data_IF_970426038563
#
_entry.id   IF_970426038563
#
_cell.length_a   1.000
_cell.length_b   1.000
_cell.length_c   1.000
_cell.angle_alpha   90.00
_cell.angle_beta   90.00
_cell.angle_gamma   90.00
#
_symmetry.space_group_name_H-M   'P 1'
#
loop_
_entity.id
_entity.type
_entity.pdbx_description
1 polymer ?
#
# COMPACT_ATOMS: atom_id res chain seq x y z
N UNK A 1 -19.14 0.52 2.41
CA UNK A 1 -17.84 -0.22 3.43
C UNK A 1 -16.83 0.62 4.50
N UNK A 2 -16.77 0.88 5.89
CA UNK A 2 -16.21 1.26 6.58
C UNK A 2 -15.03 1.24 6.58
N UNK A 3 -14.05 2.08 5.95
CA UNK A 3 -12.70 1.66 6.08
C UNK A 3 -12.28 2.16 7.27
N UNK A 4 -12.47 2.98 8.02
CA UNK A 4 -12.26 3.57 9.21
C UNK A 4 -10.69 4.47 8.71
N UNK A 5 -10.17 5.07 7.49
CA UNK A 5 -9.57 5.70 7.43
C UNK A 5 -10.17 6.94 5.57
N UNK A 6 -10.27 8.43 5.76
CA UNK A 6 -10.40 9.27 5.22
C UNK A 6 -10.58 9.50 3.83
N UNK A 7 -11.65 9.81 2.82
CA UNK A 7 -11.00 9.86 1.49
C UNK A 7 -8.79 10.25 0.99
N UNK A 8 -9.06 11.23 2.02
CA UNK A 8 -8.02 12.18 1.83
C UNK A 8 -6.51 11.24 2.11
N UNK A 9 -6.70 10.33 3.47
CA UNK A 9 -5.47 9.72 3.52
C UNK A 9 -5.39 8.75 2.78
N UNK A 10 -6.62 8.12 2.43
CA UNK A 10 -6.47 6.98 1.02
C UNK A 10 -5.61 7.41 -0.30
N UNK A 11 -5.68 8.95 -0.58
CA UNK A 11 -5.19 9.84 -1.61
C UNK A 11 -3.97 9.73 -1.16
N UNK A 12 -3.17 10.36 -0.31
CA UNK A 12 -2.43 10.68 0.43
C UNK A 12 -1.50 8.99 0.42
N UNK A 13 -1.93 8.11 0.77
CA UNK A 13 -1.34 6.95 1.00
C UNK A 13 -0.94 6.30 -0.41
N UNK A 14 -2.03 6.24 -1.77
CA UNK A 14 -2.09 6.03 -3.11
C UNK A 14 -0.49 6.29 -3.73
N UNK A 15 -0.48 7.77 -3.06
CA UNK A 15 0.46 8.51 -3.92
C UNK A 15 1.93 8.28 -3.28
N UNK A 16 1.94 7.98 -1.68
CA UNK A 16 2.93 7.42 -1.18
C UNK A 16 3.40 5.72 -1.78
N UNK A 17 2.73 5.36 -2.56
CA UNK A 17 2.87 3.71 -2.58
C UNK A 17 3.33 3.81 -4.13
N UNK A 18 2.77 4.82 -4.85
CA UNK A 18 3.41 4.91 -6.27
C UNK A 18 5.05 5.56 -6.34
N UNK A 19 5.26 6.16 -5.25
CA UNK A 19 7.19 6.49 -5.38
C UNK A 19 7.34 5.46 -4.86
N UNK A 20 7.24 4.69 -4.24
CA UNK A 20 8.10 3.39 -4.35
C UNK A 20 8.90 2.82 -5.21
N UNK A 21 9.92 2.71 -4.96
CA UNK A 21 10.91 2.37 -6.80
C UNK A 21 10.27 1.06 -7.19
N UNK A 22 10.14 0.94 -8.19
CA UNK A 22 9.75 -0.28 -8.68
C UNK A 22 7.97 -0.71 -8.80
N UNK A 23 7.25 0.27 -8.01
CA UNK A 23 5.80 0.43 -8.51
C UNK A 23 5.62 0.99 -9.91
N UNK A 24 4.91 0.21 -10.63
CA UNK A 24 4.54 0.74 -11.86
C UNK A 24 3.35 1.55 -11.73
N UNK A 25 2.44 0.44 -11.40
CA UNK A 25 0.84 1.13 -11.04
C UNK A 25 0.51 0.68 -9.59
N UNK A 26 -0.42 1.10 -9.21
CA UNK A 26 -1.45 0.44 -8.00
C UNK A 26 -2.78 0.46 -8.45
N UNK A 27 -3.71 -0.69 -7.94
CA UNK A 27 -4.78 -0.63 -8.16
C UNK A 27 -5.81 -1.24 -6.86
N UNK A 28 -7.11 -0.95 -6.66
CA UNK A 28 -7.57 -1.41 -5.74
C UNK A 28 -7.30 -1.61 -4.39
N UNK A 29 -6.83 -0.06 -3.87
CA UNK A 29 -6.45 0.26 -2.59
C UNK A 29 -7.55 0.23 -1.84
N UNK A 30 -7.80 -0.76 -0.77
CA UNK A 30 -8.94 -0.98 0.36
C UNK A 30 -8.31 -1.05 1.94
N UNK A 31 -9.31 -0.41 2.32
CA UNK A 31 -9.00 -0.47 3.91
C UNK A 31 -9.95 -1.06 4.69
N UNK A 32 -10.17 -1.36 5.82
CA UNK A 32 -11.44 -2.07 6.86
C UNK A 32 -10.92 -2.26 8.22
N UNK A 33 -11.77 -1.39 8.80
CA UNK A 33 -11.17 -1.63 9.91
C UNK A 33 -12.23 -3.45 10.54
N UNK A 34 -11.05 -3.59 11.34
CA UNK A 34 -12.11 -5.10 12.12
C UNK A 34 -11.61 -4.71 13.85
N UNK A 35 -12.63 -4.28 14.66
CA UNK A 35 -12.18 -4.14 15.79
C UNK A 35 -10.91 -2.68 15.97
N UNK A 36 -9.87 -3.28 16.88
CA UNK A 36 -8.81 -2.36 16.41
C UNK A 36 -7.45 -2.38 15.60
N UNK A 37 -7.98 -3.28 14.75
CA UNK A 37 -7.10 -3.20 13.30
C UNK A 37 -7.53 -2.98 12.41
N UNK A 38 -6.49 -2.60 11.04
CA UNK A 38 -6.50 -2.26 9.96
C UNK A 38 -6.29 -2.86 8.94
N UNK A 39 -7.43 -3.92 8.17
CA UNK A 39 -6.90 -4.54 6.76
C UNK A 39 -6.62 -3.22 5.81
N UNK A 40 -5.70 -3.84 4.50
CA UNK A 40 -5.31 -3.15 3.73
C UNK A 40 -4.54 -4.50 2.83
N UNK A 41 -5.61 -3.78 2.03
CA UNK A 41 -5.55 -4.53 0.51
C UNK A 41 -5.29 -3.79 -0.55
N UNK A 42 -4.07 -3.97 -1.00
CA UNK A 42 -3.67 -3.03 -2.53
C UNK A 42 -2.80 -3.93 -3.72
N UNK A 43 -3.54 -4.09 -4.92
CA UNK A 43 -2.76 -4.49 -6.01
C UNK A 43 -1.56 -3.58 -6.42
N UNK A 44 -0.36 -4.40 -6.58
CA UNK A 44 0.45 -2.95 -7.11
C UNK A 44 1.03 -4.34 -8.45
N UNK A 45 1.44 -3.28 -9.46
CA UNK A 45 2.04 -3.59 -10.70
C UNK A 45 3.56 -3.36 -10.71
N UNK A 46 4.47 -4.25 -10.71
CA UNK A 46 5.66 -4.45 -11.06
C UNK A 46 6.22 -5.04 -12.77
N UNK A 47 7.59 -4.17 -12.59
CA UNK A 47 8.20 -5.50 -13.93
C UNK A 47 7.98 -6.45 -13.65
N UNK A 48 7.31 -7.00 -15.20
CA UNK A 48 7.51 -9.14 -14.90
C UNK A 48 9.12 -9.34 -15.19
N UNK A 49 9.97 -8.44 -15.44
CA UNK A 49 10.82 -9.29 -16.03
C UNK A 49 12.01 -9.37 -14.11
N UNK A 50 11.05 -8.86 -13.12
CA UNK A 50 12.10 -8.85 -11.78
C UNK A 50 11.92 -10.35 -11.57
N UNK A 51 13.32 -10.32 -10.49
CA UNK A 51 13.01 -11.86 -9.75
C UNK A 51 11.83 -11.74 -8.70
N UNK A 52 11.92 -12.95 -8.13
CA UNK A 52 11.08 -13.02 -7.19
C UNK A 52 11.78 -12.09 -5.65
N UNK A 53 12.48 -12.15 -5.82
CA UNK A 53 13.65 -11.50 -4.70
C UNK A 53 13.54 -10.11 -4.70
N UNK A 54 13.27 -9.42 -5.83
CA UNK A 54 13.43 -8.26 -6.25
C UNK A 54 11.64 -7.54 -6.01
N UNK A 55 10.88 -8.62 -6.35
CA UNK A 55 9.40 -8.16 -6.55
C UNK A 55 8.96 -8.23 -4.56
N UNK A 56 9.62 -9.19 -3.95
CA UNK A 56 9.64 -8.93 -2.51
C UNK A 56 9.82 -7.89 -1.48
N UNK A 57 11.47 -7.17 -2.52
CA UNK A 57 11.77 -6.00 -1.79
C UNK A 57 10.87 -5.05 -1.98
N UNK A 58 10.23 -4.54 -3.37
CA UNK A 58 9.27 -3.93 -3.73
C UNK A 58 8.38 -3.84 -2.42
N UNK A 59 7.13 -5.34 -2.43
CA UNK A 59 6.45 -5.09 -1.48
C UNK A 59 6.66 -5.02 0.07
N UNK A 60 7.93 -5.48 0.16
CA UNK A 60 8.22 -5.26 1.53
C UNK A 60 8.36 -3.20 1.79
N UNK A 61 9.02 -2.25 1.01
CA UNK A 61 8.60 -1.24 0.72
C UNK A 61 7.52 -1.01 0.89
N UNK A 62 6.67 -1.36 0.47
CA UNK A 62 5.15 -0.85 -0.13
C UNK A 62 4.69 -1.12 1.14
N UNK A 63 4.81 -2.28 1.85
CA UNK A 63 4.17 -2.72 3.58
C UNK A 63 4.58 -1.11 4.73
N UNK A 64 5.88 -0.98 4.10
CA UNK A 64 6.54 -0.04 5.33
C UNK A 64 6.02 0.95 5.29
N UNK A 65 5.56 1.43 3.74
CA UNK A 65 5.30 3.02 3.47
C UNK A 65 3.77 2.94 3.98
N UNK A 66 2.91 1.98 3.96
CA UNK A 66 1.15 1.77 4.39
C UNK A 66 1.72 2.00 6.14
N UNK A 67 2.48 1.33 7.05
CA UNK A 67 2.76 1.25 7.85
C UNK A 67 2.89 2.54 8.79
N UNK A 68 3.78 3.19 8.26
CA UNK A 68 4.21 4.63 8.22
C UNK A 68 2.90 5.50 8.35
N UNK A 69 2.40 4.89 7.04
CA UNK A 69 1.39 6.37 7.03
C UNK A 69 -0.13 6.24 8.04
N UNK A 70 -0.42 4.78 8.19
CA UNK A 70 -1.40 4.41 9.30
C UNK A 70 -1.30 4.25 10.72
N UNK A 71 -0.01 3.81 11.09
CA UNK A 71 0.21 3.91 12.62
C UNK A 71 1.69 4.48 13.37
N UNK A 72 1.97 5.18 12.24
CA UNK A 72 3.15 6.19 12.71
C UNK A 72 2.62 7.69 12.34
N UNK A 73 1.57 7.79 11.77
CA UNK A 73 1.03 9.13 12.17
C UNK A 73 0.88 9.91 13.10
#
# INVERSE_FOLDING_TARGET
IDTGLGEVQLETISQEILQVEGVRAMHRLRTRRMGASVLVDVHIMVNPRLSVSEGHFIADHVELTLYKQIFIL
#
